data_IF_170423051225
#
_entry.id   IF_170423051225
#
_cell.length_a   1.000
_cell.length_b   1.000
_cell.length_c   1.000
_cell.angle_alpha   90.00
_cell.angle_beta   90.00
_cell.angle_gamma   90.00
#
_symmetry.space_group_name_H-M   'P 1'
#
loop_
_entity.id
_entity.type
_entity.pdbx_description
1 polymer ?
#
# COMPACT_ATOMS: atom_id res chain seq x y z
N UNK A 1 7.13 18.87 36.71
CA UNK A 1 6.02 18.57 36.04
C UNK A 1 5.77 19.37 34.65
N UNK A 2 6.02 18.97 33.90
CA UNK A 2 6.18 19.57 32.10
C UNK A 2 5.86 18.22 31.22
N UNK A 3 4.63 18.99 30.64
CA UNK A 3 3.79 17.84 29.91
C UNK A 3 4.55 18.15 28.01
N UNK A 4 4.72 17.01 27.57
CA UNK A 4 5.17 17.54 25.93
C UNK A 4 4.00 17.11 25.54
N UNK A 5 3.42 17.97 24.77
CA UNK A 5 2.53 17.93 23.91
C UNK A 5 3.20 16.78 22.69
N UNK A 6 2.16 15.82 22.22
CA UNK A 6 2.33 15.27 21.39
C UNK A 6 1.74 15.48 19.83
N UNK A 7 2.89 15.76 19.33
CA UNK A 7 2.29 16.13 17.44
C UNK A 7 1.93 15.24 16.99
N UNK A 8 0.81 14.93 16.29
CA UNK A 8 0.14 14.12 15.65
C UNK A 8 0.49 13.93 14.24
N UNK A 9 0.84 12.70 14.04
CA UNK A 9 1.93 12.51 12.73
C UNK A 9 0.59 12.46 11.70
N UNK A 10 -0.05 13.42 11.10
CA UNK A 10 -0.70 13.27 9.99
C UNK A 10 -0.97 12.24 8.72
N UNK A 11 -1.59 11.43 9.13
CA UNK A 11 -1.57 10.19 7.93
C UNK A 11 -1.98 10.66 6.45
N UNK A 12 -1.22 10.04 5.34
CA UNK A 12 -1.19 11.12 3.81
C UNK A 12 -2.38 10.50 3.32
N UNK A 13 -3.33 9.74 3.27
CA UNK A 13 -4.24 8.72 2.86
C UNK A 13 -5.58 9.13 4.25
N UNK A 14 -5.62 10.38 4.36
CA UNK A 14 -6.90 10.41 5.22
C UNK A 14 -7.77 11.10 4.56
N UNK A 15 -9.30 11.08 4.86
CA UNK A 15 -10.30 11.91 4.07
C UNK A 15 -10.79 13.04 5.22
N UNK A 16 -10.81 14.16 5.19
CA UNK A 16 -11.03 15.15 5.92
C UNK A 16 -11.95 14.80 6.68
N UNK A 17 -10.83 15.40 8.64
CA UNK A 17 -11.64 15.38 9.60
C UNK A 17 -12.76 15.94 9.84
N UNK A 18 -13.73 15.34 9.89
CA UNK A 18 -15.03 15.55 10.26
C UNK A 18 -15.22 15.70 11.34
N UNK A 19 -15.25 16.70 12.15
CA UNK A 19 -15.28 17.43 13.68
C UNK A 19 -17.21 16.93 14.02
N UNK A 20 -17.18 15.94 15.10
CA UNK A 20 -18.50 15.27 15.54
C UNK A 20 -18.51 15.19 16.91
N UNK A 21 -19.73 15.77 17.52
CA UNK A 21 -19.65 15.68 18.91
C UNK A 21 -20.12 14.06 19.36
N UNK A 22 -19.70 14.25 20.41
CA UNK A 22 -19.50 13.30 21.37
C UNK A 22 -21.07 12.18 21.54
N UNK A 23 -21.07 11.29 20.80
CA UNK A 23 -22.42 9.80 21.74
C UNK A 23 -21.78 8.31 20.79
N UNK A 24 -21.51 7.60 21.34
CA UNK A 24 -21.67 5.97 21.34
C UNK A 24 -21.12 5.80 20.12
N UNK A 25 -20.41 4.68 20.06
CA UNK A 25 -19.79 3.24 19.03
C UNK A 25 -20.69 2.49 18.55
N UNK A 26 -22.61 2.51 17.87
CA UNK A 26 -22.48 1.41 17.23
C UNK A 26 -24.01 1.62 16.14
N UNK A 27 -23.38 2.95 15.46
CA UNK A 27 -24.43 3.63 14.48
C UNK A 27 -23.43 3.36 12.71
N UNK A 28 -24.11 2.42 12.00
CA UNK A 28 -23.42 2.88 10.81
C UNK A 28 -24.10 4.00 10.35
N UNK A 29 -23.35 4.96 9.69
CA UNK A 29 -23.61 6.46 9.47
C UNK A 29 -25.09 6.74 8.83
N UNK A 30 -25.42 7.62 9.42
CA UNK A 30 -27.30 7.29 9.13
C UNK A 30 -27.43 8.47 7.75
N UNK A 31 -26.22 8.59 7.19
CA UNK A 31 -26.21 9.60 6.01
C UNK A 31 -25.96 8.53 5.06
N UNK A 32 -25.79 7.28 4.96
CA UNK A 32 -26.24 6.01 3.80
C UNK A 32 -27.09 5.46 3.44
N UNK A 33 -28.08 5.61 4.74
CA UNK A 33 -29.36 5.41 4.36
C UNK A 33 -30.45 6.26 3.49
N UNK A 34 -30.46 7.56 4.13
CA UNK A 34 -31.19 8.40 3.65
C UNK A 34 -30.90 9.69 2.35
N UNK A 35 -29.89 8.74 1.58
CA UNK A 35 -29.51 9.60 0.35
C UNK A 35 -28.80 10.59 0.47
N UNK A 36 -27.73 10.45 1.45
CA UNK A 36 -26.41 11.12 1.79
C UNK A 36 -25.45 10.33 0.35
N UNK A 37 -24.50 11.61 -0.39
CA UNK A 37 -23.90 11.39 -1.52
C UNK A 37 -22.75 11.15 -0.49
N UNK A 38 -22.48 10.35 -1.42
CA UNK A 38 -20.76 9.57 -1.35
C UNK A 38 -20.01 9.86 -2.34
N UNK A 39 -18.90 10.54 -1.68
CA UNK A 39 -17.62 10.45 -2.71
C UNK A 39 -17.21 9.27 -3.00
N UNK A 40 -16.86 8.88 -3.68
CA UNK A 40 -16.09 7.66 -4.40
C UNK A 40 -14.52 8.33 -5.37
N UNK A 41 -13.16 7.84 -4.73
CA UNK A 41 -12.67 7.83 -5.19
C UNK A 41 -11.76 7.07 -5.59
N UNK A 42 -11.29 6.38 -7.35
CA UNK A 42 -11.09 5.45 -7.32
C UNK A 42 -9.36 5.63 -7.21
N UNK A 43 -8.94 4.18 -6.89
CA UNK A 43 -7.56 4.54 -6.57
C UNK A 43 -6.87 3.36 -7.51
N UNK A 44 -5.51 3.49 -7.94
CA UNK A 44 -5.05 2.45 -8.69
C UNK A 44 -4.25 1.41 -7.80
N UNK A 45 -4.24 -0.02 -8.32
CA UNK A 45 -3.54 -1.15 -7.44
C UNK A 45 -2.56 -2.04 -8.56
N UNK A 46 -1.98 -2.20 -7.79
CA UNK A 46 -0.51 -3.37 -8.41
C UNK A 46 -1.15 -4.20 -8.06
N UNK A 47 -1.73 -5.00 -9.34
CA UNK A 47 -1.74 -6.53 -9.54
C UNK A 47 0.13 -7.28 -9.52
N UNK A 48 -0.18 -8.10 -8.69
CA UNK A 48 1.18 -8.38 -8.24
C UNK A 48 1.13 -10.12 -8.50
N UNK A 49 1.96 -11.03 -9.07
CA UNK A 49 2.02 -12.25 -9.46
C UNK A 49 3.14 -13.25 -9.35
N UNK A 50 3.28 -14.11 -8.31
CA UNK A 50 4.66 -15.02 -8.44
C UNK A 50 4.18 -15.82 -8.60
N UNK A 51 5.29 -15.80 -9.23
CA UNK A 51 5.46 -17.65 -10.27
C UNK A 51 6.90 -18.36 -9.07
N UNK A 52 6.70 -19.46 -9.64
CA UNK A 52 7.78 -20.32 -9.39
C UNK A 52 8.96 -20.75 -9.96
N UNK A 53 9.89 -21.29 -10.06
CA UNK A 53 10.78 -21.35 -10.87
C UNK A 53 10.21 -22.43 -12.10
N UNK A 54 9.32 -23.35 -11.68
CA UNK A 54 8.49 -24.07 -12.71
C UNK A 54 7.46 -23.88 -13.48
N UNK A 55 7.18 -22.11 -13.47
CA UNK A 55 6.54 -21.44 -14.18
C UNK A 55 4.89 -21.55 -13.42
N UNK A 56 4.73 -21.89 -12.26
CA UNK A 56 3.83 -21.93 -11.52
C UNK A 56 3.08 -20.98 -11.16
N UNK A 57 2.10 -20.53 -11.03
CA UNK A 57 1.31 -19.20 -10.46
C UNK A 57 1.09 -19.45 -8.98
N UNK A 58 2.28 -18.78 -8.17
CA UNK A 58 2.11 -19.70 -6.27
C UNK A 58 1.19 -18.49 -5.73
N UNK A 59 1.04 -17.26 -5.61
CA UNK A 59 0.11 -16.54 -5.19
C UNK A 59 -0.08 -15.29 -6.03
N UNK A 60 -1.04 -14.36 -5.91
CA UNK A 60 -1.54 -13.17 -6.38
C UNK A 60 -1.87 -12.02 -5.10
N UNK A 61 -1.82 -10.86 -5.23
CA UNK A 61 -1.93 -10.12 -4.44
C UNK A 61 -2.19 -8.45 -5.47
N UNK A 62 -3.28 -7.65 -4.53
CA UNK A 62 -3.76 -6.30 -5.12
C UNK A 62 -3.39 -5.13 -4.13
N UNK A 63 -2.28 -4.82 -4.67
CA UNK A 63 -1.62 -3.75 -3.69
C UNK A 63 -1.82 -2.09 -3.67
N UNK A 64 -2.05 -1.36 -2.65
CA UNK A 64 -2.73 -0.08 -3.19
C UNK A 64 -1.40 0.66 -2.73
N UNK A 65 0.05 0.84 -1.93
CA UNK A 65 0.92 1.54 -2.01
C UNK A 65 1.98 1.15 -2.85
N UNK A 66 2.71 0.15 -2.49
CA UNK A 66 3.99 -0.41 -2.94
C UNK A 66 4.25 -2.00 -2.69
N UNK A 67 5.08 -2.25 -3.53
CA UNK A 67 5.34 -4.02 -3.56
C UNK A 67 7.02 -3.77 -3.99
N UNK A 68 7.53 -4.29 -2.43
CA UNK A 68 9.04 -4.31 -2.45
C UNK A 68 9.54 -5.53 -2.35
N UNK A 69 10.85 -5.66 -3.06
CA UNK A 69 11.40 -7.29 -3.08
C UNK A 69 12.44 -7.05 -2.67
N UNK A 70 12.92 -7.80 -1.51
CA UNK A 70 14.24 -7.68 -0.64
C UNK A 70 15.18 -8.77 -0.93
N UNK A 71 16.13 -8.81 -0.29
CA UNK A 71 17.29 -9.80 -0.12
C UNK A 71 17.00 -10.61 0.71
N UNK A 72 16.21 -10.38 1.92
CA UNK A 72 15.83 -11.11 2.87
C UNK A 72 17.11 -10.85 3.82
N UNK A 73 17.24 -12.65 4.23
CA UNK A 73 18.26 -12.71 5.18
C UNK A 73 19.69 -12.11 4.65
N UNK A 74 19.81 -12.34 3.54
CA UNK A 74 21.26 -12.41 2.73
C UNK A 74 22.10 -11.47 2.79
N UNK A 75 23.42 -11.36 3.28
CA UNK A 75 23.93 -10.42 3.34
C UNK A 75 25.05 -10.03 2.54
N UNK A 76 24.47 -10.44 1.29
CA UNK A 76 25.03 -9.99 -0.24
C UNK A 76 23.60 -9.46 -0.65
N UNK A 77 24.06 -8.32 -1.68
CA UNK A 77 23.50 -8.00 -2.41
C UNK A 77 22.51 -8.94 -3.70
N UNK A 78 21.27 -8.84 -3.69
CA UNK A 78 20.34 -9.38 -4.42
C UNK A 78 21.16 -8.95 -5.83
N UNK A 79 20.84 -10.16 -6.71
CA UNK A 79 21.11 -9.25 -8.33
C UNK A 79 19.70 -10.04 -9.06
N UNK A 80 19.11 -9.07 -9.46
CA UNK A 80 17.60 -8.33 -9.39
C UNK A 80 17.89 -7.90 -11.47
N UNK A 81 17.39 -8.69 -12.00
CA UNK A 81 16.94 -8.51 -13.52
C UNK A 81 15.65 -8.03 -13.71
N UNK A 82 15.66 -7.22 -14.24
CA UNK A 82 14.29 -6.21 -14.26
C UNK A 82 13.77 -6.00 -16.07
N UNK A 83 12.46 -6.80 -16.12
CA UNK A 83 11.97 -6.89 -17.68
C UNK A 83 10.66 -5.87 -17.55
N UNK A 84 10.34 -4.97 -18.65
CA UNK A 84 8.85 -4.34 -19.35
C UNK A 84 8.33 -4.85 -20.07
N UNK A 85 7.49 -5.26 -20.76
CA UNK A 85 6.53 -5.96 -21.79
C UNK A 85 8.27 -6.79 -22.34
N UNK A 86 8.27 -7.73 -21.45
CA UNK A 86 9.23 -8.90 -21.74
C UNK A 86 10.94 -8.41 -22.42
N UNK A 87 10.97 -7.00 -22.09
CA UNK A 87 12.00 -6.57 -22.60
C UNK A 87 13.53 -6.20 -21.57
N UNK A 88 14.23 -6.74 -21.70
CA UNK A 88 15.11 -6.54 -20.15
C UNK A 88 15.76 -5.24 -20.27
N UNK A 89 15.19 -4.84 -19.62
CA UNK A 89 15.51 -2.74 -18.89
C UNK A 89 17.20 -3.12 -18.44
N UNK A 90 17.21 -3.58 -17.15
CA UNK A 90 18.16 -3.68 -16.30
C UNK A 90 18.55 -4.52 -15.50
N UNK A 91 20.15 -5.10 -15.05
CA UNK A 91 20.40 -5.66 -13.90
C UNK A 91 20.80 -5.27 -12.86
N UNK A 92 20.33 -4.97 -11.49
CA UNK A 92 20.33 -4.63 -10.31
C UNK A 92 21.05 -5.16 -9.52
N UNK A 93 22.42 -4.60 -8.72
CA UNK A 93 22.63 -5.27 -7.33
C UNK A 93 22.77 -4.26 -6.74
N UNK A 94 21.41 -5.01 -5.52
CA UNK A 94 21.14 -4.03 -4.61
C UNK A 94 20.32 -4.96 -3.24
N UNK A 95 20.18 -4.24 -2.24
CA UNK A 95 19.59 -4.92 -1.28
C UNK A 95 17.76 -5.29 -1.34
N UNK A 96 17.20 -4.32 -2.60
CA UNK A 96 15.64 -5.11 -2.67
C UNK A 96 15.26 -3.36 -4.10
N UNK A 97 14.45 -3.97 -4.76
CA UNK A 97 13.30 -3.03 -5.25
C UNK A 97 12.00 -2.85 -5.11
N UNK A 98 11.63 -1.89 -4.93
CA UNK A 98 10.57 -1.00 -4.85
C UNK A 98 10.01 -0.39 -6.05
N UNK A 99 7.91 -1.43 -5.93
CA UNK A 99 7.18 -0.80 -7.19
C UNK A 99 6.05 0.13 -6.33
N UNK A 100 5.80 0.89 -6.80
CA UNK A 100 4.99 2.13 -6.04
C UNK A 100 4.34 2.60 -7.22
N UNK A 101 2.56 2.73 -6.75
CA UNK A 101 1.46 3.45 -7.58
C UNK A 101 1.67 5.24 -7.13
#
# INVERSE_FOLDING_TARGET
RGGRGGEGMAGMAGPAEAEEDGRSADRAPSNLAEGGRINLTMRMRLDCRIYGKDGGMHSRYSVLNEATVDRGSSAYLANLECFCDNVHLTTVQADGLIFAT
#
